data_IF_765259896685
#
_entry.id   IF_765259896685
#
_cell.length_a   1.000
_cell.length_b   1.000
_cell.length_c   1.000
_cell.angle_alpha   90.00
_cell.angle_beta   90.00
_cell.angle_gamma   90.00
#
_symmetry.space_group_name_H-M   'P 1'
#
loop_
_entity.id
_entity.type
_entity.pdbx_description
1 polymer ?
#
# COMPACT_ATOMS: atom_id res chain seq x y z
N UNK A 1 16.20 -5.94 2.69
CA UNK A 1 14.92 -5.67 3.24
C UNK A 1 14.80 -4.00 3.48
N UNK A 2 13.71 -3.41 3.72
CA UNK A 2 13.52 -2.61 3.85
C UNK A 2 14.05 -1.54 5.63
N UNK A 3 15.25 -0.85 5.36
CA UNK A 3 15.33 -0.20 6.84
C UNK A 3 13.95 1.34 6.77
N UNK A 4 13.58 1.18 8.02
CA UNK A 4 13.14 2.63 8.58
C UNK A 4 14.05 3.61 8.42
N UNK A 5 13.82 4.83 7.87
CA UNK A 5 14.90 5.90 7.61
C UNK A 5 14.34 6.75 8.92
N UNK A 6 15.56 7.83 8.80
CA UNK A 6 15.73 8.37 10.09
C UNK A 6 14.31 9.10 10.26
N UNK A 7 13.49 8.97 11.54
CA UNK A 7 12.85 9.93 11.98
C UNK A 7 11.44 9.48 11.45
N UNK A 8 11.41 8.19 11.03
CA UNK A 8 9.73 7.15 10.43
C UNK A 8 9.75 6.23 11.63
N UNK A 9 8.37 5.95 12.23
CA UNK A 9 7.97 5.18 12.86
C UNK A 9 7.38 4.41 12.27
N UNK A 10 7.12 3.03 11.77
CA UNK A 10 6.33 1.80 11.10
C UNK A 10 5.78 1.06 11.61
N UNK A 11 4.17 1.22 12.44
CA UNK A 11 3.36 0.74 13.39
C UNK A 11 2.62 -0.33 12.59
N UNK A 12 2.56 -1.54 12.44
CA UNK A 12 1.80 -3.27 12.37
C UNK A 12 0.73 -2.96 13.01
N UNK A 13 -1.04 -2.50 12.56
CA UNK A 13 -1.87 -2.93 13.22
C UNK A 13 -2.69 -4.16 12.49
N UNK A 14 -2.65 -5.34 12.58
CA UNK A 14 -2.96 -6.41 11.99
C UNK A 14 -2.77 -6.37 9.86
N UNK A 15 -3.01 -5.81 9.07
CA UNK A 15 -3.16 -6.15 7.92
C UNK A 15 -3.30 -3.89 7.35
N UNK A 16 -3.00 -3.51 8.08
CA UNK A 16 -2.65 -1.92 8.71
C UNK A 16 -0.87 -1.51 8.75
N UNK A 17 -0.94 -0.94 7.89
CA UNK A 17 0.66 -0.13 8.22
C UNK A 17 0.46 1.28 8.76
N UNK A 18 1.05 1.67 9.48
CA UNK A 18 0.36 3.24 9.98
C UNK A 18 2.37 3.41 10.28
N UNK A 19 2.50 4.41 8.87
CA UNK A 19 3.95 5.37 8.84
C UNK A 19 3.60 6.62 9.54
N UNK A 20 4.29 7.07 10.39
CA UNK A 20 4.36 8.31 11.18
C UNK A 20 5.41 8.92 10.78
N UNK A 21 5.88 9.96 11.02
CA UNK A 21 7.58 11.16 11.02
C UNK A 21 7.19 12.58 10.93
N UNK A 22 8.32 13.27 10.90
CA UNK A 22 8.08 14.32 10.95
C UNK A 22 8.41 14.94 9.89
N UNK A 23 8.97 14.92 8.87
CA UNK A 23 8.49 14.90 7.40
C UNK A 23 8.19 14.62 6.84
N UNK A 24 6.55 15.36 5.98
CA UNK A 24 5.62 14.85 5.00
C UNK A 24 6.50 14.13 3.23
N UNK A 25 7.09 14.48 3.15
CA UNK A 25 7.71 14.07 1.82
C UNK A 25 8.60 12.81 2.40
N UNK A 26 9.21 12.75 3.36
CA UNK A 26 9.87 11.25 3.55
C UNK A 26 9.22 10.64 3.81
N UNK A 27 7.70 10.56 4.62
CA UNK A 27 6.46 9.80 4.67
C UNK A 27 5.77 9.51 3.69
N UNK A 28 5.44 10.40 2.88
CA UNK A 28 4.96 9.80 1.75
C UNK A 28 5.61 9.14 0.74
N UNK A 29 7.10 9.46 0.38
CA UNK A 29 8.17 8.80 -0.35
C UNK A 29 7.94 7.28 0.26
N UNK A 30 8.21 7.10 1.76
CA UNK A 30 8.09 5.32 2.25
C UNK A 30 6.86 4.65 2.11
N UNK A 31 5.88 5.64 2.30
CA UNK A 31 4.39 4.96 1.83
C UNK A 31 4.16 4.40 0.46
N UNK A 32 4.87 5.18 -0.77
CA UNK A 32 4.67 5.21 -2.05
C UNK A 32 6.07 3.86 -2.03
N UNK A 33 7.46 3.29 -1.42
CA UNK A 33 7.87 2.51 -1.59
C UNK A 33 7.49 1.11 -0.96
N UNK A 34 6.76 1.26 0.05
CA UNK A 34 5.67 0.05 0.70
C UNK A 34 4.56 -0.17 -0.73
N UNK A 35 3.71 0.88 -1.21
CA UNK A 35 2.88 0.12 -2.50
C UNK A 35 3.94 -0.13 -3.09
N UNK A 36 4.82 0.20 -3.60
CA UNK A 36 5.27 -0.65 -4.94
C UNK A 36 5.99 -1.67 -4.92
N UNK A 37 5.99 -2.55 -3.56
CA UNK A 37 6.34 -3.47 -3.72
C UNK A 37 4.98 -4.51 -3.82
N UNK A 38 4.27 -4.12 -3.10
CA UNK A 38 2.81 -5.06 -3.91
C UNK A 38 2.17 -4.36 -3.90
N UNK A 39 1.56 -3.57 -5.39
CA UNK A 39 0.78 -2.97 -5.83
C UNK A 39 -0.90 -3.71 -6.06
N UNK A 40 -1.69 -3.35 -5.56
CA UNK A 40 -3.04 -3.93 -5.45
C UNK A 40 -3.37 -3.95 -7.44
N UNK A 41 -3.86 -5.51 -7.46
CA UNK A 41 -4.17 -6.20 -8.41
C UNK A 41 -5.55 -5.48 -8.95
N UNK A 42 -5.64 -5.35 -10.21
CA UNK A 42 -6.33 -4.67 -11.35
C UNK A 42 -7.80 -6.07 -10.45
N UNK A 43 -7.96 -7.05 -10.37
CA UNK A 43 -9.08 -7.82 -10.61
C UNK A 43 -9.87 -8.01 -9.29
N UNK A 44 -8.88 -8.51 -8.13
CA UNK A 44 -9.12 -8.76 -7.03
C UNK A 44 -9.19 -7.55 -5.81
N UNK A 45 -8.05 -6.73 -6.18
CA UNK A 45 -7.71 -5.62 -5.41
C UNK A 45 -6.95 -6.05 -3.96
N UNK A 46 -5.69 -6.94 -4.39
CA UNK A 46 -5.29 -7.59 -3.39
C UNK A 46 -3.80 -7.42 -3.25
N UNK A 47 -3.01 -6.56 -2.14
CA UNK A 47 -1.75 -5.78 -2.57
C UNK A 47 -2.18 -4.84 -1.14
N UNK A 48 -1.03 -3.88 -1.59
CA UNK A 48 -1.11 -3.03 -0.79
C UNK A 48 -1.70 -1.74 -1.28
N UNK A 49 -2.59 -0.84 -0.57
CA UNK A 49 -3.06 0.12 -0.61
C UNK A 49 -2.87 1.31 -0.14
N UNK A 50 -3.28 2.52 -0.32
CA UNK A 50 -3.47 3.55 0.87
C UNK A 50 -5.18 3.64 1.11
N UNK A 51 -5.37 3.67 2.32
CA UNK A 51 -6.99 3.33 3.21
C UNK A 51 -7.83 3.63 2.26
N UNK A 52 -8.43 4.36 1.48
CA UNK A 52 -9.03 5.58 0.80
C UNK A 52 -9.20 5.30 -0.59
N UNK A 53 -8.01 4.47 -1.13
CA UNK A 53 -7.68 4.66 -2.40
C UNK A 53 -8.81 3.72 -3.07
N UNK A 54 -9.23 4.18 -4.01
CA UNK A 54 -10.12 3.49 -4.85
C UNK A 54 -9.97 2.89 -5.93
N UNK A 55 -9.51 1.28 -5.89
CA UNK A 55 -8.79 0.11 -7.14
C UNK A 55 -9.86 -0.21 -8.12
N UNK A 56 -9.46 0.15 -9.67
CA UNK A 56 -9.93 0.01 -10.64
C UNK A 56 -10.07 -1.73 -10.77
N UNK A 57 -11.35 -2.16 -10.89
CA UNK A 57 -11.67 -3.53 -10.82
C UNK A 57 -11.87 -3.99 -12.15
N UNK A 58 -11.42 -4.99 -13.18
CA UNK A 58 -11.57 -5.65 -14.10
C UNK A 58 -12.43 -6.15 -13.90
N UNK A 59 -13.10 -6.73 -14.70
CA UNK A 59 -13.98 -8.16 -14.93
C UNK A 59 -13.03 -8.98 -15.18
N UNK A 60 -13.11 -9.91 -13.94
CA UNK A 60 -12.41 -11.51 -14.65
C UNK A 60 -12.66 -12.27 -15.60
N UNK A 61 -11.88 -13.62 -15.60
CA UNK A 61 -12.84 -14.51 -16.60
C UNK A 61 -14.29 -14.21 -16.46
N UNK A 62 -14.55 -13.78 -17.38
CA UNK A 62 -16.10 -14.51 -17.74
C UNK A 62 -16.29 -15.93 -18.19
N UNK A 63 -15.99 -16.54 -17.24
CA UNK A 63 -16.87 -18.03 -17.92
C UNK A 63 -18.40 -17.69 -18.03
N UNK A 64 -19.08 -17.58 -19.49
CA UNK A 64 -19.78 -17.16 -20.11
C UNK A 64 -20.32 -19.22 -19.98
N UNK A 65 -21.38 -19.42 -18.87
CA UNK A 65 -22.15 -20.42 -19.56
C UNK A 65 -22.78 -20.58 -20.77
#
# INVERSE_FOLDING_TARGET
EMNDPEGITTTIEGNKIIVTGINKEHVGQFAAEIRIKRPPEPYKGKGIRYVDEVVRRKEGKTGKK
#
